data_IF_594554614499
#
_entry.id   IF_594554614499
#
_cell.length_a   1.000
_cell.length_b   1.000
_cell.length_c   1.000
_cell.angle_alpha   90.00
_cell.angle_beta   90.00
_cell.angle_gamma   90.00
#
_symmetry.space_group_name_H-M   'P 1'
#
loop_
_entity.id
_entity.type
_entity.pdbx_description
1 polymer ?
#
# COMPACT_ATOMS: atom_id res chain seq x y z
N UNK A 1 26.94 -5.05 17.31
CA UNK A 1 26.30 -6.64 17.52
C UNK A 1 24.79 -6.88 16.91
N UNK A 2 24.71 -7.01 16.46
CA UNK A 2 22.87 -7.35 15.57
C UNK A 2 22.65 -8.34 15.51
N UNK A 3 22.53 -9.54 16.32
CA UNK A 3 22.02 -10.83 15.94
C UNK A 3 21.08 -11.39 15.29
N UNK A 4 21.41 -11.83 14.05
CA UNK A 4 19.94 -12.00 13.43
C UNK A 4 21.25 -12.73 12.30
N UNK A 5 21.91 -13.78 13.31
CA UNK A 5 22.66 -15.14 12.41
C UNK A 5 21.40 -16.16 12.68
N UNK A 6 21.35 -16.91 11.49
CA UNK A 6 21.20 -18.08 11.30
C UNK A 6 19.52 -18.71 11.79
N UNK A 7 18.54 -18.05 10.92
CA UNK A 7 17.27 -18.47 10.62
C UNK A 7 17.24 -19.20 9.11
N UNK A 8 17.54 -20.25 9.07
CA UNK A 8 17.38 -20.69 7.29
C UNK A 8 16.49 -20.32 6.74
N UNK A 9 15.77 -18.97 6.45
CA UNK A 9 14.57 -18.42 6.09
C UNK A 9 14.35 -19.03 4.46
N UNK A 10 13.76 -20.42 4.55
CA UNK A 10 13.48 -21.50 3.25
C UNK A 10 13.10 -20.31 2.04
N UNK A 11 13.66 -20.15 0.46
CA UNK A 11 12.99 -19.54 0.08
C UNK A 11 12.01 -19.56 -0.64
N UNK A 12 11.07 -20.27 0.14
CA UNK A 12 9.45 -20.27 -0.26
C UNK A 12 8.33 -18.88 1.10
N UNK A 13 8.88 -18.83 1.89
CA UNK A 13 8.87 -18.26 2.84
C UNK A 13 9.18 -16.41 2.48
N UNK A 14 10.75 -16.13 2.02
CA UNK A 14 10.87 -14.89 1.58
C UNK A 14 10.06 -14.72 0.24
N UNK A 15 9.47 -15.72 -0.73
CA UNK A 15 8.78 -15.44 -1.86
C UNK A 15 7.41 -15.27 -0.99
N UNK A 16 7.05 -15.85 -0.04
CA UNK A 16 5.59 -15.57 0.32
C UNK A 16 5.32 -14.18 1.01
N UNK A 17 5.95 -13.82 2.34
CA UNK A 17 6.43 -12.40 2.75
C UNK A 17 6.75 -11.44 1.75
N UNK A 18 7.31 -11.79 0.07
CA UNK A 18 7.50 -10.39 -0.18
C UNK A 18 6.91 -10.07 -1.09
N UNK A 19 5.94 -10.87 -1.56
CA UNK A 19 4.94 -10.58 -2.68
C UNK A 19 3.74 -10.01 -1.84
N UNK A 20 3.18 -9.92 -0.36
CA UNK A 20 2.29 -9.50 0.39
C UNK A 20 2.94 -8.22 0.87
N UNK A 21 3.71 -8.03 1.22
CA UNK A 21 4.22 -6.82 1.76
C UNK A 21 4.64 -5.48 0.81
N UNK A 22 5.11 -5.97 -0.24
CA UNK A 22 5.31 -5.04 -1.57
C UNK A 22 4.12 -3.86 -1.67
N UNK A 23 2.87 -4.35 -1.56
CA UNK A 23 1.84 -3.25 -1.77
C UNK A 23 1.60 -2.42 -0.54
N UNK A 24 1.70 -3.04 0.68
CA UNK A 24 1.40 -2.20 1.58
C UNK A 24 3.14 -0.95 2.34
N UNK A 25 4.14 -1.33 2.01
CA UNK A 25 5.44 -0.61 2.27
C UNK A 25 5.13 0.27 1.12
N UNK A 26 4.68 0.23 -0.08
CA UNK A 26 4.11 1.64 -1.47
C UNK A 26 3.70 2.53 -0.38
N UNK A 27 2.47 2.17 -0.02
CA UNK A 27 1.16 2.75 0.30
C UNK A 27 1.64 3.55 1.63
N UNK A 28 2.77 3.12 2.40
CA UNK A 28 2.95 3.69 3.60
C UNK A 28 4.11 4.56 3.04
N UNK A 29 5.18 4.85 2.40
CA UNK A 29 6.09 5.58 1.40
C UNK A 29 5.32 6.69 0.84
N UNK A 30 3.88 6.34 0.30
CA UNK A 30 2.92 7.63 -0.35
C UNK A 30 2.66 8.08 0.62
N UNK A 31 2.00 7.45 1.69
CA UNK A 31 1.56 8.12 3.01
C UNK A 31 2.95 8.98 3.84
N UNK A 32 4.06 8.75 3.57
CA UNK A 32 5.04 9.54 4.10
C UNK A 32 5.32 11.12 3.14
N UNK A 33 5.50 10.17 1.85
CA UNK A 33 5.98 11.53 0.46
C UNK A 33 4.52 12.74 0.38
N UNK A 34 3.79 12.15 0.70
CA UNK A 34 2.48 12.90 0.55
C UNK A 34 3.28 14.52 1.43
N UNK A 35 2.81 14.47 2.63
CA UNK A 35 2.92 15.84 3.79
C UNK A 35 4.37 16.23 3.34
N UNK A 36 5.77 15.53 3.45
CA UNK A 36 7.15 15.56 3.53
C UNK A 36 7.10 16.46 1.87
N UNK A 37 6.51 16.35 0.56
CA UNK A 37 6.36 17.38 -0.61
C UNK A 37 5.85 18.60 -0.18
N UNK A 38 4.81 18.30 0.33
CA UNK A 38 4.01 19.72 0.67
C UNK A 38 4.80 20.62 1.42
N UNK A 39 5.86 20.24 2.18
CA UNK A 39 6.55 20.57 3.32
C UNK A 39 7.51 21.14 2.55
N UNK A 40 8.34 21.28 1.28
CA UNK A 40 9.27 21.33 0.60
C UNK A 40 9.07 23.10 0.32
N UNK A 41 10.13 23.80 0.25
CA UNK A 41 9.58 25.15 -0.56
C UNK A 41 9.82 25.70 -1.52
N UNK A 42 8.30 24.66 -2.16
CA UNK A 42 8.38 25.40 -3.50
C UNK A 42 8.43 26.27 -3.89
N UNK A 43 8.49 26.85 -5.31
CA UNK A 43 7.82 28.53 -5.69
C UNK A 43 7.03 28.71 -6.20
N UNK A 44 5.95 27.58 -5.87
CA UNK A 44 4.65 27.76 -6.43
C UNK A 44 4.00 26.32 -6.39
N UNK A 45 2.64 26.30 -6.52
CA UNK A 45 2.14 25.42 -6.09
C UNK A 45 1.73 24.07 -7.43
N UNK A 46 1.99 25.04 -8.75
CA UNK A 46 2.25 23.74 -10.08
C UNK A 46 3.26 22.59 -9.81
N UNK A 47 4.50 22.83 -9.22
CA UNK A 47 5.22 21.55 -9.67
C UNK A 47 4.81 20.68 -8.55
N UNK A 48 4.62 20.63 -7.50
CA UNK A 48 4.11 19.74 -6.28
C UNK A 48 2.74 19.49 -6.91
N UNK A 49 2.03 19.94 -7.38
CA UNK A 49 0.48 19.40 -8.05
C UNK A 49 0.96 18.16 -8.93
N UNK A 50 1.22 18.87 -9.98
CA UNK A 50 2.24 17.60 -10.89
C UNK A 50 2.58 16.71 -10.43
N UNK A 51 3.41 16.78 -9.39
CA UNK A 51 3.66 15.48 -8.71
C UNK A 51 3.05 14.56 -7.99
N UNK A 52 2.15 14.85 -7.19
CA UNK A 52 1.13 14.39 -6.59
C UNK A 52 0.06 13.77 -7.76
N UNK A 53 -0.06 14.34 -9.54
CA UNK A 53 -0.79 13.68 -10.09
C UNK A 53 -0.19 12.41 -10.63
N UNK A 54 1.61 12.89 -10.84
CA UNK A 54 1.58 11.53 -11.00
C UNK A 54 2.20 10.56 -9.86
N UNK A 55 2.48 10.66 -8.97
CA UNK A 55 2.15 9.26 -7.75
C UNK A 55 0.81 8.72 -7.73
N UNK A 56 -0.05 9.43 -8.11
CA UNK A 56 -1.34 8.92 -8.29
C UNK A 56 -1.49 8.22 -9.31
N UNK A 57 -1.48 8.48 -10.64
CA UNK A 57 -1.27 7.44 -11.51
C UNK A 57 -0.42 6.34 -11.29
N UNK A 58 0.81 6.66 -11.10
CA UNK A 58 1.71 5.53 -10.67
C UNK A 58 1.09 4.46 -9.94
N UNK A 59 0.45 5.01 -8.84
CA UNK A 59 -0.18 3.93 -7.79
C UNK A 59 -1.19 3.58 -8.34
N UNK A 60 -2.30 3.99 -9.05
CA UNK A 60 -2.83 3.49 -9.59
C UNK A 60 -2.82 2.58 -10.54
N UNK A 61 -2.23 2.70 -11.54
CA UNK A 61 -1.42 1.40 -12.44
C UNK A 61 -0.77 0.09 -11.54
N UNK A 62 -0.32 0.95 -10.59
CA UNK A 62 0.79 -0.23 -9.54
C UNK A 62 -0.39 -1.38 -9.14
N UNK A 63 -1.64 -0.64 -8.37
CA UNK A 63 -2.34 -1.34 -7.88
C UNK A 63 -3.39 -2.14 -8.74
N UNK A 64 -3.15 -1.45 -9.95
CA UNK A 64 -4.00 -2.90 -11.72
C UNK A 64 -3.01 -4.11 -11.67
N UNK A 65 -1.78 -3.64 -11.37
CA UNK A 65 -0.62 -5.10 -11.55
C UNK A 65 -1.17 -5.82 -10.51
N UNK A 66 -1.50 -5.36 -8.98
CA UNK A 66 -1.57 -6.02 -8.32
C UNK A 66 -2.81 -6.78 -8.26
N UNK A 67 -4.10 -6.19 -8.89
CA UNK A 67 -4.74 -6.47 -8.98
C UNK A 67 -5.30 -7.72 -9.84
N UNK A 68 -4.30 -7.55 -11.25
CA UNK A 68 -4.39 -8.84 -12.28
C UNK A 68 -3.64 -9.83 -11.99
N UNK A 69 -2.73 -9.61 -11.08
CA UNK A 69 -1.27 -10.96 -10.28
C UNK A 69 -2.65 -12.26 -9.13
N UNK A 70 -3.66 -10.83 -8.72
CA UNK A 70 -4.80 -11.93 -7.92
C UNK A 70 -5.90 -13.07 -8.22
N UNK A 71 -5.73 -11.96 -9.54
CA UNK A 71 -6.86 -13.29 -10.59
C UNK A 71 -5.94 -13.86 -10.99
N UNK A 72 -4.62 -13.82 -11.62
CA UNK A 72 -4.00 -14.90 -12.54
C UNK A 72 -3.79 -16.50 -10.76
N UNK A 73 -4.10 -15.91 -10.01
CA UNK A 73 -3.89 -16.83 -9.03
C UNK A 73 -4.66 -17.68 -8.95
N UNK A 74 -4.07 -19.06 -9.38
CA UNK A 74 -5.56 -20.15 -9.11
C UNK A 74 -5.44 -21.41 -7.86
N UNK A 75 -4.23 -20.76 -6.90
CA UNK A 75 -4.27 -22.09 -5.68
C UNK A 75 -4.97 -21.12 -4.35
N UNK A 76 -5.14 -19.96 -4.32
CA UNK A 76 -6.19 -19.43 -3.56
C UNK A 76 -7.33 -18.48 -4.35
N UNK A 77 -8.18 -18.50 -3.91
CA UNK A 77 -9.73 -17.92 -4.15
C UNK A 77 -9.66 -16.43 -3.37
N UNK A 78 -9.22 -15.23 -3.63
CA UNK A 78 -10.02 -13.96 -3.12
C UNK A 78 -10.89 -13.52 -2.29
N UNK A 79 -10.93 -13.56 -1.31
CA UNK A 79 -12.16 -12.87 -0.67
C UNK A 79 -12.53 -11.64 -0.58
N UNK A 80 -13.89 -11.18 -0.63
CA UNK A 80 -13.78 -9.70 -1.01
C UNK A 80 -13.67 -8.90 0.00
N UNK A 81 -12.86 -9.30 1.09
CA UNK A 81 -12.10 -8.57 2.15
C UNK A 81 -10.47 -8.19 0.81
N UNK A 82 -9.90 -9.13 0.79
CA UNK A 82 -9.03 -9.00 -0.32
C UNK A 82 -8.69 -7.52 -1.39
N UNK A 83 -9.98 -8.45 -2.11
CA UNK A 83 -10.57 -7.34 -2.78
C UNK A 83 -10.56 -6.00 -2.48
N UNK A 84 -10.90 -6.04 -1.82
CA UNK A 84 -11.71 -4.17 -1.15
C UNK A 84 -9.94 -3.42 -0.58
N UNK A 85 -9.54 -4.52 0.39
CA UNK A 85 -8.05 -3.52 0.49
C UNK A 85 -6.91 -3.65 0.09
N UNK A 86 -7.09 -4.48 -1.14
CA UNK A 86 -5.49 -4.74 -1.88
C UNK A 86 -6.29 -3.91 -3.12
N UNK A 87 -7.03 -3.89 -3.51
CA UNK A 87 -7.50 -3.40 -4.73
C UNK A 87 -8.46 -1.81 -4.52
N UNK A 88 -9.92 -1.86 -4.65
CA UNK A 88 -10.43 -0.90 -4.42
C UNK A 88 -9.99 -0.05 -3.74
N UNK A 89 -10.04 0.17 -2.55
CA UNK A 89 -9.55 1.48 -1.68
C UNK A 89 -8.38 1.96 -1.91
N UNK A 90 -7.39 1.17 -2.13
CA UNK A 90 -6.28 1.86 -3.02
C UNK A 90 -6.57 2.49 -4.45
N UNK A 91 -6.94 1.56 -5.28
CA UNK A 91 -7.29 2.08 -6.17
C UNK A 91 -8.24 3.75 -6.16
N UNK A 92 -9.57 3.74 -5.14
CA UNK A 92 -9.79 5.01 -5.25
C UNK A 92 -9.56 6.03 -4.62
N UNK A 93 -8.48 5.52 -3.73
CA UNK A 93 -7.52 6.71 -2.75
C UNK A 93 -6.51 7.18 -4.28
N UNK A 94 -5.90 6.65 -4.69
CA UNK A 94 -4.98 6.49 -6.13
C UNK A 94 -5.54 7.97 -7.41
N UNK A 95 -6.63 7.32 -7.36
CA UNK A 95 -7.74 8.59 -8.16
C UNK A 95 -7.91 9.81 -7.46
N UNK A 96 -8.44 9.46 -6.06
CA UNK A 96 -8.43 10.85 -5.32
C UNK A 96 -7.36 11.23 -5.63
N UNK A 97 -6.29 10.80 -5.55
CA UNK A 97 -4.98 11.66 -5.38
C UNK A 97 -4.89 12.56 -7.16
N UNK A 98 -5.30 11.87 -7.79
CA UNK A 98 -5.44 12.69 -9.14
C UNK A 98 -6.22 14.07 -9.14
N UNK A 99 -7.55 13.54 -8.95
CA UNK A 99 -8.61 14.37 -8.50
C UNK A 99 -7.71 15.79 -7.42
N UNK A 100 -7.66 15.63 -6.43
CA UNK A 100 -7.07 16.45 -5.63
C UNK A 100 -5.93 17.21 -6.37
N UNK A 101 -4.76 16.56 -7.50
CA UNK A 101 -3.79 17.29 -8.08
C UNK A 101 -4.35 18.02 -9.09
N UNK A 102 -5.67 17.61 -9.62
CA UNK A 102 -6.15 18.29 -10.89
C UNK A 102 -6.95 19.72 -9.85
N UNK A 103 -7.42 19.51 -9.12
CA UNK A 103 -8.36 20.39 -8.58
C UNK A 103 -7.58 22.10 -7.41
N UNK A 104 -5.93 21.35 -7.22
CA UNK A 104 -5.17 21.92 -6.79
C UNK A 104 -4.61 23.06 -7.45
N UNK A 105 -4.49 22.87 -8.89
CA UNK A 105 -4.19 23.81 -9.71
C UNK A 105 -5.28 25.23 -9.96
N UNK A 106 -6.41 25.03 -9.62
CA UNK A 106 -7.64 25.96 -9.33
C UNK A 106 -8.18 26.34 -8.42
N UNK A 107 -8.19 25.62 -7.34
CA UNK A 107 -8.84 25.86 -5.86
C UNK A 107 -7.79 24.92 -4.94
N UNK A 108 -6.00 25.42 -4.78
CA UNK A 108 -5.27 25.20 -3.78
C UNK A 108 -6.32 24.57 -1.88
N UNK A 109 -7.07 25.07 -1.41
CA UNK A 109 -7.30 24.54 -0.18
C UNK A 109 -8.57 23.46 -0.63
N UNK A 110 -8.97 23.18 -1.45
CA UNK A 110 -9.81 21.87 -1.84
C UNK A 110 -8.87 21.02 -2.06
N UNK A 111 -8.26 21.44 -3.05
CA UNK A 111 -6.70 19.98 -3.47
C UNK A 111 -6.39 19.41 -2.08
N UNK A 112 -5.86 20.20 -1.01
CA UNK A 112 -5.33 19.51 -0.01
C UNK A 112 -6.33 18.98 1.11
N UNK A 113 -7.20 19.27 0.97
CA UNK A 113 -8.54 18.63 1.65
C UNK A 113 -8.17 17.39 1.13
N UNK A 114 -8.85 17.03 0.01
CA UNK A 114 -8.79 15.56 -0.98
C UNK A 114 -7.09 15.08 -1.11
N UNK A 115 -6.19 15.68 -0.97
CA UNK A 115 -4.60 14.69 -0.45
C UNK A 115 -4.61 14.38 0.78
N UNK A 116 -5.02 15.00 1.98
CA UNK A 116 -5.19 14.36 3.33
C UNK A 116 -6.56 13.57 3.39
N UNK A 117 -7.65 13.53 2.68
CA UNK A 117 -8.31 12.01 2.43
C UNK A 117 -7.70 11.07 2.24
N UNK A 118 -7.10 11.31 1.10
CA UNK A 118 -6.49 10.22 -0.05
C UNK A 118 -4.87 9.71 1.20
N UNK A 119 -4.79 10.36 1.88
CA UNK A 119 -3.60 10.19 2.45
C UNK A 119 -4.26 9.53 4.13
N UNK A 120 -5.75 9.39 4.23
CA UNK A 120 -6.19 8.88 5.26
C UNK A 120 -6.30 7.30 4.53
N UNK A 121 -6.97 6.94 4.00
CA UNK A 121 -7.57 6.17 3.13
C UNK A 121 -5.99 5.16 2.89
N UNK A 122 -5.32 5.50 2.17
CA UNK A 122 -4.02 5.06 2.24
C UNK A 122 -3.72 4.03 3.32
N UNK A 123 -3.09 5.02 4.75
CA UNK A 123 -2.85 4.90 5.87
C UNK A 123 -3.70 3.40 6.54
N UNK A 124 -5.28 3.84 6.60
CA UNK A 124 -5.79 3.10 7.32
C UNK A 124 -6.26 1.56 6.38
N UNK A 125 -5.87 1.61 5.31
CA UNK A 125 -5.60 0.57 4.43
C UNK A 125 -4.29 -0.35 4.39
N UNK A 126 -3.46 0.64 4.43
CA UNK A 126 -1.98 0.00 5.15
C UNK A 126 -2.16 -0.66 5.98
N UNK A 127 -2.49 -0.15 7.61
CA UNK A 127 -2.34 -0.65 8.88
C UNK A 127 -3.35 -1.40 8.62
N UNK A 128 -4.56 -1.65 7.78
CA UNK A 128 -5.17 -3.29 7.85
C UNK A 128 -4.82 -4.25 6.97
N UNK A 129 -3.52 -3.75 6.43
CA UNK A 129 -2.78 -4.97 5.67
C UNK A 129 -1.96 -5.31 6.21
N UNK A 130 -0.98 -4.26 7.36
CA UNK A 130 0.03 -4.65 7.99
C UNK A 130 -0.23 -5.46 8.79
N UNK A 131 -1.72 -5.72 9.76
CA UNK A 131 -2.54 -6.14 10.63
C UNK A 131 -2.83 -7.39 9.98
N UNK A 132 -3.31 -7.75 8.85
CA UNK A 132 -3.66 -8.88 8.28
C UNK A 132 -2.28 -9.75 8.31
N UNK A 133 -0.91 -9.06 7.51
CA UNK A 133 -0.30 -10.18 7.43
C UNK A 133 0.24 -10.47 8.45
N UNK A 134 -0.14 -10.02 9.89
CA UNK A 134 0.62 -10.07 11.23
C UNK A 134 0.24 -11.37 11.80
N UNK A 135 -1.02 -11.04 11.71
CA UNK A 135 -2.19 -12.41 12.49
C UNK A 135 -1.91 -13.28 11.57
N UNK A 136 -1.85 -13.50 10.02
CA UNK A 136 -1.55 -14.85 9.21
C UNK A 136 -0.40 -15.47 10.14
N UNK A 137 1.24 -14.60 9.92
CA UNK A 137 1.76 -15.47 10.25
C UNK A 137 1.91 -15.67 12.17
N UNK A 138 1.33 -15.13 12.70
CA UNK A 138 0.74 -15.68 14.36
C UNK A 138 -0.19 -17.39 13.93
N UNK A 139 -0.97 -17.41 13.49
CA UNK A 139 -2.19 -18.00 13.85
C UNK A 139 -1.71 -19.48 12.77
N UNK A 140 -1.13 -19.09 11.52
CA UNK A 140 -0.91 -19.95 10.57
C UNK A 140 0.64 -20.71 11.17
N UNK A 141 1.65 -19.86 11.59
CA UNK A 141 2.90 -20.56 12.43
C UNK A 141 2.36 -21.58 13.21
N UNK A 142 1.64 -21.06 14.27
CA UNK A 142 1.03 -21.78 15.75
C UNK A 142 0.49 -23.30 15.34
N UNK A 143 -0.52 -23.26 14.06
CA UNK A 143 -0.91 -24.61 13.25
C UNK A 143 -0.08 -25.61 13.18
N UNK A 144 0.92 -24.96 12.08
CA UNK A 144 2.08 -25.97 11.73
C UNK A 144 3.03 -26.79 12.84
N UNK A 145 3.68 -26.25 14.19
CA UNK A 145 4.05 -26.58 15.46
C UNK A 145 3.06 -27.32 16.04
N UNK A 146 1.73 -27.47 15.90
CA UNK A 146 1.01 -28.33 16.47
C UNK A 146 0.42 -29.69 15.84
N UNK A 147 0.61 -29.96 14.84
CA UNK A 147 0.19 -30.93 13.58
C UNK A 147 2.00 -31.77 13.05
N UNK A 148 3.01 -30.99 13.92
CA UNK A 148 4.12 -31.66 13.24
C UNK A 148 4.63 -33.09 14.75
N UNK A 149 4.46 -34.36 14.41
CA UNK A 149 4.66 -34.97 15.71
C UNK A 149 5.75 -34.85 16.48
N UNK A 150 6.06 -35.06 17.25
CA UNK A 150 7.15 -34.81 17.77
C UNK A 150 8.55 -36.00 17.91
#
# INVERSE_FOLDING_TARGET
MTLIATTPITGRETRASGTFSTPTVVHFAVVLFLPASVSAPWQGMAPVTVLWGLVGLGGAGFVVLVAREMRLQTTYQPVLEDWLFHVLLPLVAYAGLVGAALMAFSQPRQGMFGLGATELILLFVGIHNAWDIVTYHVFVKRLEQMDTPR
#
